data_IF_880732702462
#
_entry.id   IF_880732702462
#
_cell.length_a   1.000
_cell.length_b   1.000
_cell.length_c   1.000
_cell.angle_alpha   90.00
_cell.angle_beta   90.00
_cell.angle_gamma   90.00
#
_symmetry.space_group_name_H-M   'P 1'
#
loop_
_entity.id
_entity.type
_entity.pdbx_description
1 polymer ?
#
# COMPACT_ATOMS: atom_id res chain seq x y z
N UNK A 1 -12.31 -60.84 -39.49
CA UNK A 1 -13.22 -61.51 -38.06
C UNK A 1 -13.39 -60.65 -37.12
N UNK A 2 -14.00 -59.93 -37.66
CA UNK A 2 -16.11 -60.01 -37.24
C UNK A 2 -15.54 -59.28 -35.40
N UNK A 3 -16.36 -58.03 -35.39
CA UNK A 3 -17.80 -57.38 -35.17
C UNK A 3 -17.73 -56.42 -34.86
N UNK A 4 -18.34 -55.15 -35.32
CA UNK A 4 -19.36 -54.35 -35.19
C UNK A 4 -20.33 -54.45 -33.21
N UNK A 5 -20.25 -53.33 -32.80
CA UNK A 5 -21.40 -52.37 -32.52
C UNK A 5 -21.15 -51.42 -31.45
N UNK A 6 -21.63 -50.53 -32.13
CA UNK A 6 -22.59 -49.39 -32.03
C UNK A 6 -23.31 -49.31 -30.75
N UNK A 7 -23.44 -48.10 -30.16
CA UNK A 7 -24.85 -47.36 -29.33
C UNK A 7 -24.43 -46.56 -28.33
N UNK A 8 -24.66 -45.40 -29.27
CA UNK A 8 -25.87 -44.09 -29.29
C UNK A 8 -25.97 -44.45 -26.91
N UNK A 9 -25.94 -42.95 -26.56
CA UNK A 9 -26.70 -42.06 -25.94
C UNK A 9 -26.57 -41.08 -25.10
N UNK A 10 -26.63 -39.80 -25.77
CA UNK A 10 -27.86 -39.08 -24.74
C UNK A 10 -27.12 -37.58 -23.88
N UNK A 11 -27.13 -36.87 -24.41
CA UNK A 11 -27.28 -35.20 -23.82
C UNK A 11 -27.87 -35.16 -22.70
N UNK A 12 -28.09 -35.24 -21.69
CA UNK A 12 -28.21 -34.46 -20.50
C UNK A 12 -28.23 -32.84 -20.47
N UNK A 13 -28.78 -31.90 -21.36
CA UNK A 13 -29.31 -30.50 -20.74
C UNK A 13 -29.39 -30.62 -19.74
N UNK A 14 -29.18 -30.35 -18.05
CA UNK A 14 -29.89 -29.94 -16.62
C UNK A 14 -29.55 -28.47 -17.28
N UNK A 15 -30.73 -27.95 -17.47
CA UNK A 15 -31.44 -26.62 -17.69
C UNK A 15 -31.72 -26.00 -16.18
N UNK A 16 -30.56 -25.89 -14.96
CA UNK A 16 -31.46 -24.91 -13.82
C UNK A 16 -32.28 -23.97 -13.68
N UNK A 17 -33.45 -23.64 -14.33
CA UNK A 17 -34.15 -22.87 -14.02
C UNK A 17 -34.84 -22.40 -12.28
N UNK A 18 -34.07 -21.20 -12.08
CA UNK A 18 -34.27 -20.98 -10.67
C UNK A 18 -35.73 -20.51 -10.51
N UNK A 19 -36.74 -20.91 -9.68
CA UNK A 19 -37.92 -20.52 -9.05
C UNK A 19 -38.32 -19.61 -9.01
N UNK A 20 -38.56 -18.55 -9.10
CA UNK A 20 -39.11 -17.46 -9.03
C UNK A 20 -40.64 -17.93 -7.83
N UNK A 21 -40.55 -17.76 -6.72
CA UNK A 21 -41.85 -18.19 -6.10
C UNK A 21 -42.54 -16.31 -6.25
N UNK A 22 -43.33 -16.48 -7.04
CA UNK A 22 -44.61 -15.35 -7.09
C UNK A 22 -45.38 -15.63 -5.32
N UNK A 23 -45.51 -14.53 -4.63
CA UNK A 23 -46.50 -14.32 -3.50
C UNK A 23 -47.54 -13.55 -4.45
N UNK A 24 -48.67 -14.19 -4.66
CA UNK A 24 -49.92 -13.54 -4.53
C UNK A 24 -50.89 -12.93 -3.50
N UNK A 25 -50.99 -12.10 -3.38
CA UNK A 25 -51.69 -11.14 -2.22
C UNK A 25 -52.91 -11.57 -3.05
N UNK A 26 -54.20 -12.20 -1.61
CA UNK A 26 -55.15 -12.24 -2.24
C UNK A 26 -56.25 -10.50 -2.01
N UNK A 27 -57.46 -11.30 -2.57
CA UNK A 27 -58.34 -10.33 -3.19
C UNK A 27 -59.38 -9.65 -1.63
N UNK A 28 -59.08 -8.39 -1.28
CA UNK A 28 -60.15 -7.46 -0.85
C UNK A 28 -60.65 -6.43 -1.51
N UNK A 29 -61.66 -5.78 -1.25
CA UNK A 29 -62.09 -5.30 -2.05
C UNK A 29 -61.96 -3.73 -1.56
N UNK A 30 -61.21 -2.63 -1.73
CA UNK A 30 -61.42 -0.97 -1.21
C UNK A 30 -60.84 0.14 -2.09
N UNK A 31 -61.68 0.58 -2.91
CA UNK A 31 -60.96 1.54 -3.60
C UNK A 31 -60.74 2.86 -2.83
N UNK A 32 -59.14 3.00 -3.45
CA UNK A 32 -58.40 4.48 -3.22
C UNK A 32 -57.28 4.64 -4.28
N UNK A 33 -57.85 5.22 -5.58
CA UNK A 33 -56.83 5.24 -6.72
C UNK A 33 -56.22 6.74 -6.20
N UNK A 34 -55.05 6.52 -5.75
CA UNK A 34 -54.23 6.85 -5.74
C UNK A 34 -52.89 7.17 -6.76
N UNK A 35 -53.57 7.46 -7.96
CA UNK A 35 -52.69 7.67 -9.32
C UNK A 35 -51.44 8.73 -8.73
N UNK A 36 -50.17 8.11 -8.24
CA UNK A 36 -48.79 8.56 -8.34
C UNK A 36 -48.60 8.62 -9.66
N UNK A 37 -48.50 9.97 -10.48
CA UNK A 37 -48.03 10.19 -11.48
C UNK A 37 -46.45 10.21 -11.11
N UNK A 38 -45.29 9.79 -11.40
CA UNK A 38 -44.36 9.85 -10.99
C UNK A 38 -43.89 10.55 -12.29
N UNK A 39 -43.92 11.60 -12.37
CA UNK A 39 -43.00 12.11 -13.43
C UNK A 39 -41.56 11.96 -13.38
N UNK A 40 -41.17 11.13 -14.24
CA UNK A 40 -39.97 11.08 -14.69
C UNK A 40 -39.80 12.78 -14.57
N UNK A 41 -38.82 13.27 -13.77
CA UNK A 41 -38.03 14.33 -14.20
C UNK A 41 -36.48 13.97 -14.71
N UNK A 42 -36.44 13.85 -15.73
CA UNK A 42 -35.34 14.05 -16.47
C UNK A 42 -34.46 15.32 -15.91
N UNK A 43 -33.84 14.96 -14.76
CA UNK A 43 -33.03 16.07 -14.49
C UNK A 43 -31.39 15.18 -15.31
N UNK A 44 -30.86 16.06 -15.91
CA UNK A 44 -29.43 15.99 -16.99
C UNK A 44 -28.97 15.71 -15.50
N UNK A 45 -28.05 14.42 -15.55
CA UNK A 45 -27.19 13.41 -15.23
C UNK A 45 -25.89 14.93 -14.78
N UNK A 46 -25.69 15.62 -13.84
CA UNK A 46 -24.39 16.28 -14.21
C UNK A 46 -23.45 15.57 -13.96
N UNK A 47 -22.70 16.14 -15.06
CA UNK A 47 -21.48 15.37 -15.20
C UNK A 47 -20.14 15.64 -14.01
N UNK A 48 -20.77 16.47 -12.84
CA UNK A 48 -19.65 16.76 -12.06
C UNK A 48 -19.73 15.63 -10.62
N UNK A 49 -20.62 15.00 -10.77
CA UNK A 49 -21.43 13.29 -9.57
C UNK A 49 -19.89 12.36 -10.13
N UNK A 50 -19.78 12.40 -11.48
CA UNK A 50 -18.56 10.99 -11.49
C UNK A 50 -17.50 11.53 -11.31
N UNK A 51 -17.12 12.89 -11.14
CA UNK A 51 -15.57 13.15 -11.18
C UNK A 51 -15.26 13.51 -9.80
N UNK A 52 -16.40 13.57 -9.03
CA UNK A 52 -15.67 13.83 -7.13
C UNK A 52 -15.88 11.89 -6.94
N UNK A 53 -16.83 11.12 -7.60
CA UNK A 53 -16.96 9.40 -6.98
C UNK A 53 -15.59 9.14 -7.50
N UNK A 54 -15.06 9.48 -8.39
CA UNK A 54 -13.68 9.13 -9.27
C UNK A 54 -12.65 9.38 -8.23
N UNK A 55 -12.77 10.66 -7.95
CA UNK A 55 -11.24 11.06 -6.84
C UNK A 55 -11.79 10.28 -5.23
N UNK A 56 -12.65 10.00 -4.80
CA UNK A 56 -12.86 9.27 -3.39
C UNK A 56 -12.73 7.55 -4.11
N UNK A 57 -12.88 7.27 -4.94
CA UNK A 57 -12.61 5.91 -5.51
C UNK A 57 -10.73 5.74 -5.38
N UNK A 58 -10.42 7.11 -5.73
CA UNK A 58 -8.56 6.87 -6.01
C UNK A 58 -8.30 7.16 -4.56
N UNK A 59 -8.40 7.84 -3.80
CA UNK A 59 -7.95 8.05 -2.45
C UNK A 59 -8.33 6.70 -1.40
N UNK A 60 -9.81 6.22 -1.52
CA UNK A 60 -10.16 4.49 -0.86
C UNK A 60 -8.82 3.46 -1.40
N UNK A 61 -8.19 3.72 -2.76
CA UNK A 61 -7.64 2.61 -3.27
C UNK A 61 -5.91 3.07 -2.65
N UNK A 62 -5.67 4.17 -2.70
CA UNK A 62 -4.44 4.61 -1.73
C UNK A 62 -4.64 4.25 -0.28
N UNK A 63 -5.70 4.73 0.64
CA UNK A 63 -5.56 4.42 1.85
C UNK A 63 -5.82 2.50 1.99
N UNK A 64 -6.32 2.22 1.02
CA UNK A 64 -6.03 0.90 1.07
C UNK A 64 -5.10 -0.01 0.71
N UNK A 65 -4.15 0.50 -0.04
CA UNK A 65 -2.63 0.28 -0.15
C UNK A 65 -1.89 0.15 1.14
N UNK A 66 -1.92 1.59 1.74
CA UNK A 66 -1.53 1.87 2.79
C UNK A 66 -2.15 0.58 4.20
N UNK A 67 -2.71 0.55 4.16
CA UNK A 67 -3.98 -0.51 5.18
C UNK A 67 -3.07 -1.47 4.72
N UNK A 68 -2.67 -2.24 3.76
CA UNK A 68 -2.44 -3.72 3.12
C UNK A 68 -0.70 -3.47 3.46
N UNK A 69 -0.53 -2.75 3.13
CA UNK A 69 1.32 -2.50 3.90
C UNK A 69 1.56 -2.55 5.30
N UNK A 70 0.97 -1.95 5.94
CA UNK A 70 0.72 -1.66 7.44
C UNK A 70 0.42 -3.41 8.06
N UNK A 71 -0.18 -4.00 7.20
CA UNK A 71 -0.61 -5.60 7.59
C UNK A 71 1.25 -6.32 7.04
N UNK A 72 2.23 -5.75 6.10
CA UNK A 72 3.37 -6.77 6.20
C UNK A 72 4.13 -6.49 7.10
N UNK A 73 5.25 -7.95 7.62
CA UNK A 73 6.02 -7.83 7.93
C UNK A 73 7.30 -6.96 7.48
N UNK A 74 7.27 -5.74 7.46
CA UNK A 74 8.43 -5.14 6.55
C UNK A 74 9.51 -4.63 7.47
N UNK A 75 10.95 -5.63 7.64
CA UNK A 75 12.12 -4.93 8.44
C UNK A 75 12.82 -4.36 8.11
N UNK A 76 12.81 -3.30 9.02
CA UNK A 76 14.24 -2.10 8.90
C UNK A 76 13.71 -1.07 7.70
N UNK A 77 12.54 -1.40 7.64
CA UNK A 77 11.74 0.32 6.38
C UNK A 77 10.63 0.93 6.84
N UNK A 78 10.42 1.62 7.06
CA UNK A 78 8.98 2.56 7.25
C UNK A 78 8.33 3.47 6.26
N UNK A 79 7.23 3.76 6.15
CA UNK A 79 7.06 4.41 5.13
C UNK A 79 5.54 5.11 5.87
N UNK A 80 5.50 6.36 5.23
CA UNK A 80 3.75 6.70 5.64
C UNK A 80 3.64 8.08 4.99
N UNK A 81 2.09 7.98 4.38
CA UNK A 81 1.38 8.69 3.65
C UNK A 81 2.21 10.41 4.17
N UNK A 82 1.96 11.16 2.97
CA UNK A 82 2.45 12.63 3.62
C UNK A 82 0.78 13.19 3.90
N UNK A 83 0.90 14.18 4.75
CA UNK A 83 -0.39 14.47 5.49
C UNK A 83 -1.30 15.34 4.62
N UNK A 84 -0.31 15.94 3.60
CA UNK A 84 -1.09 17.33 2.73
C UNK A 84 -1.26 16.78 1.54
N UNK A 85 -0.52 15.70 1.10
CA UNK A 85 -1.13 15.01 -0.47
C UNK A 85 -0.99 13.31 -0.18
N UNK A 86 -2.03 12.52 -0.91
CA UNK A 86 -1.97 11.22 -0.11
C UNK A 86 -1.12 10.44 -1.64
N UNK A 87 -0.59 11.26 -2.66
CA UNK A 87 0.02 10.74 -3.58
C UNK A 87 1.64 10.02 -3.78
N UNK A 88 1.61 11.36 -2.52
CA UNK A 88 3.02 11.71 -1.63
C UNK A 88 3.25 10.63 -0.54
N UNK A 89 4.36 9.32 -0.54
CA UNK A 89 4.55 8.93 0.60
C UNK A 89 6.32 9.39 1.04
N UNK A 90 6.27 9.38 2.51
CA UNK A 90 7.49 9.50 2.95
C UNK A 90 8.09 7.98 3.54
N UNK A 91 9.66 7.80 3.15
CA UNK A 91 10.00 6.28 3.36
C UNK A 91 11.56 6.41 4.36
N UNK A 92 11.85 5.63 4.78
CA UNK A 92 13.31 5.71 5.16
C UNK A 92 13.75 4.13 5.81
N UNK A 93 14.36 3.95 5.07
CA UNK A 93 15.08 2.56 5.34
C UNK A 93 16.29 2.15 5.81
N UNK A 94 16.86 1.83 6.53
CA UNK A 94 17.92 0.74 7.63
C UNK A 94 18.26 -0.19 6.84
N UNK A 95 19.39 -0.23 6.33
CA UNK A 95 20.00 -1.02 6.14
C UNK A 95 21.02 -2.09 6.96
N UNK A 96 20.65 -3.41 7.54
CA UNK A 96 21.23 -4.05 8.10
C UNK A 96 22.43 -5.20 7.58
N UNK A 97 22.33 -5.34 6.55
CA UNK A 97 23.09 -6.42 5.91
C UNK A 97 23.46 -6.10 4.41
N UNK A 98 24.33 -6.80 3.85
CA UNK A 98 25.21 -6.54 2.67
C UNK A 98 25.92 -5.36 2.90
N UNK A 99 26.56 -5.08 1.45
CA UNK A 99 27.64 -3.99 1.27
C UNK A 99 27.31 -2.66 1.85
N UNK A 100 26.03 -2.03 1.78
CA UNK A 100 25.27 -0.84 2.06
C UNK A 100 24.87 -0.86 3.88
N UNK A 101 25.34 -1.67 4.71
CA UNK A 101 25.29 -1.93 6.24
C UNK A 101 25.57 -1.01 6.90
N UNK A 102 24.56 -0.22 7.90
CA UNK A 102 24.73 0.47 8.65
C UNK A 102 24.22 2.01 8.21
N UNK A 103 23.78 1.73 6.71
CA UNK A 103 23.37 2.87 5.68
C UNK A 103 21.63 3.42 6.56
N UNK A 104 21.34 4.68 6.01
CA UNK A 104 20.03 4.99 6.62
C UNK A 104 19.51 5.87 5.50
N UNK A 105 18.88 5.42 4.69
CA UNK A 105 18.64 6.19 3.57
C UNK A 105 17.15 6.72 3.60
N UNK A 106 16.34 7.96 3.57
CA UNK A 106 15.36 8.78 3.50
C UNK A 106 14.62 8.10 1.81
N UNK A 107 13.31 8.52 1.89
CA UNK A 107 13.27 8.26 0.04
C UNK A 107 11.57 8.61 0.01
N UNK A 108 11.69 9.16 -1.24
CA UNK A 108 9.68 9.50 -1.13
C UNK A 108 9.45 8.44 -2.80
N UNK A 109 8.40 8.52 -2.38
CA UNK A 109 7.09 7.31 -3.68
C UNK A 109 6.07 8.58 -4.11
N UNK A 110 5.93 8.25 -4.90
CA UNK A 110 5.04 8.94 -5.78
C UNK A 110 4.55 8.39 -6.24
N UNK A 111 2.90 8.29 -6.33
CA UNK A 111 1.88 7.62 -6.83
C UNK A 111 1.87 8.63 -8.40
N UNK A 112 1.17 7.42 -9.44
CA UNK A 112 1.02 8.32 -10.50
C UNK A 112 -0.54 9.04 -10.24
N UNK A 113 -1.18 9.87 -10.97
CA UNK A 113 -2.57 10.22 -11.01
C UNK A 113 -3.63 9.72 -10.87
N UNK A 114 -3.39 8.25 -11.68
CA UNK A 114 -4.27 7.38 -12.33
C UNK A 114 -4.21 6.16 -12.17
N UNK A 115 -3.11 6.14 -10.01
CA UNK A 115 -3.16 4.99 -9.26
C UNK A 115 -4.41 4.26 -9.33
N UNK A 116 -4.74 3.03 -9.22
CA UNK A 116 -3.54 2.08 -8.80
C UNK A 116 -3.14 1.30 -10.64
N UNK A 117 -3.97 2.45 -11.72
CA UNK A 117 -3.69 1.90 -13.33
C UNK A 117 -2.36 3.11 -13.50
N UNK A 118 -1.86 2.63 -14.57
CA UNK A 118 -0.37 3.49 -15.00
C UNK A 118 0.39 2.67 -14.63
N UNK A 119 1.83 3.81 -14.68
CA UNK A 119 2.97 3.85 -14.75
C UNK A 119 3.68 2.72 -12.92
N UNK A 120 4.77 2.77 -13.17
CA UNK A 120 4.76 2.39 -11.23
C UNK A 120 5.31 3.58 -10.36
N UNK A 121 5.24 3.25 -9.22
CA UNK A 121 5.23 4.46 -8.45
C UNK A 121 7.16 5.10 -8.81
N UNK A 122 6.79 6.19 -8.83
CA UNK A 122 8.12 7.29 -8.79
C UNK A 122 9.00 6.82 -7.20
N UNK A 123 10.59 6.10 -7.35
CA UNK A 123 11.22 6.23 -6.41
C UNK A 123 12.15 7.01 -5.68
N UNK A 124 12.17 8.44 -5.45
CA UNK A 124 13.11 9.24 -5.61
C UNK A 124 13.96 8.77 -3.63
N UNK A 125 15.54 8.45 -3.88
CA UNK A 125 16.32 9.17 -2.96
C UNK A 125 16.19 10.83 -2.36
N UNK A 126 16.39 10.78 -1.38
CA UNK A 126 16.34 12.22 -0.98
C UNK A 126 18.46 12.07 -0.35
N UNK A 127 18.99 11.69 -0.06
CA UNK A 127 20.19 11.59 -0.10
C UNK A 127 20.87 11.01 -1.50
N UNK A 128 21.68 11.30 -1.85
CA UNK A 128 23.00 11.20 -2.67
C UNK A 128 23.53 9.38 -2.66
N UNK A 129 23.05 8.65 -3.32
CA UNK A 129 22.84 7.06 -3.14
C UNK A 129 24.08 6.17 -4.34
N UNK A 130 25.08 6.24 -3.65
CA UNK A 130 26.05 5.07 -4.92
C UNK A 130 25.54 4.18 -5.31
N UNK A 131 24.71 4.12 -6.24
CA UNK A 131 24.29 2.54 -6.60
C UNK A 131 24.07 2.31 -8.28
N UNK A 132 24.12 1.28 -8.48
CA UNK A 132 24.18 0.85 -10.18
C UNK A 132 22.37 1.17 -10.52
N UNK A 133 21.66 0.78 -9.95
CA UNK A 133 20.37 1.15 -10.39
C UNK A 133 19.40 2.54 -9.00
N UNK A 134 20.35 3.43 -9.30
CA UNK A 134 20.03 5.02 -9.09
C UNK A 134 20.08 5.70 -9.62
N UNK A 135 19.66 6.64 -10.26
CA UNK A 135 20.67 7.52 -11.03
C UNK A 135 20.56 8.79 -9.88
N UNK A 136 22.52 9.39 -9.95
CA UNK A 136 22.73 9.78 -9.63
C UNK A 136 22.93 11.65 -9.74
N UNK A 137 22.00 11.91 -10.50
CA UNK A 137 21.57 13.64 -10.64
C UNK A 137 20.58 13.30 -10.07
N UNK A 138 18.93 12.86 -10.29
CA UNK A 138 18.08 12.64 -9.33
C UNK A 138 17.56 11.99 -8.36
N UNK A 139 18.23 10.83 -7.83
CA UNK A 139 18.01 10.10 -6.73
C UNK A 139 17.05 9.00 -7.27
N UNK A 140 16.59 9.02 -8.27
CA UNK A 140 15.73 7.94 -8.51
C UNK A 140 15.81 7.00 -8.84
N UNK A 141 15.56 5.90 -8.38
CA UNK A 141 15.34 4.67 -8.47
C UNK A 141 14.88 3.91 -9.22
N UNK A 142 15.74 2.70 -10.30
CA UNK A 142 15.47 2.15 -11.52
C UNK A 142 14.10 1.01 -11.01
N UNK A 143 13.06 0.76 -11.70
CA UNK A 143 11.49 0.18 -10.82
C UNK A 143 11.37 -0.49 -12.35
N UNK A 144 11.63 -0.61 -13.53
CA UNK A 144 11.95 -1.34 -14.54
C UNK A 144 12.26 -2.71 -14.66
N UNK A 145 13.67 -3.54 -14.07
CA UNK A 145 14.03 -4.49 -13.39
C UNK A 145 13.08 -5.59 -12.80
N UNK A 146 11.93 -4.95 -11.74
CA UNK A 146 11.11 -5.43 -10.81
C UNK A 146 9.84 -5.34 -11.19
N UNK A 147 9.40 -4.53 -12.03
CA UNK A 147 8.49 -3.83 -13.09
C UNK A 147 8.69 -3.40 -13.89
N UNK A 148 8.87 -4.06 -14.85
CA UNK A 148 8.78 -3.66 -16.35
C UNK A 148 7.25 -3.30 -16.70
N UNK A 149 6.62 -3.52 -16.45
CA UNK A 149 4.92 -3.42 -17.00
C UNK A 149 4.47 -3.20 -15.44
N UNK A 150 3.96 -1.95 -14.82
CA UNK A 150 2.75 -1.94 -13.93
C UNK A 150 1.27 -1.88 -13.98
N UNK A 151 0.98 -3.27 -13.32
CA UNK A 151 -0.28 -4.09 -13.66
C UNK A 151 -1.41 -3.68 -12.36
N UNK A 152 -2.43 -3.71 -12.46
CA UNK A 152 -3.34 -3.28 -11.99
C UNK A 152 -3.17 -4.11 -10.32
N UNK A 153 -2.89 -5.53 -10.54
CA UNK A 153 -2.35 -6.50 -8.93
C UNK A 153 -1.18 -6.32 -8.63
N UNK A 154 -0.54 -5.37 -8.88
CA UNK A 154 0.88 -4.81 -8.44
C UNK A 154 0.68 -3.90 -6.86
N UNK A 155 1.43 -4.42 -5.83
CA UNK A 155 0.89 -3.47 -4.77
C UNK A 155 2.17 -2.54 -4.43
N UNK A 156 2.21 -1.61 -3.52
CA UNK A 156 2.94 -0.72 -2.90
C UNK A 156 3.83 -1.20 -1.97
N UNK A 157 4.03 -2.48 -1.55
CA UNK A 157 4.44 -3.48 -0.25
C UNK A 157 5.20 -4.07 -1.13
N UNK A 158 4.72 -4.51 -2.80
CA UNK A 158 5.84 -5.37 -3.53
C UNK A 158 6.85 -4.40 -3.97
N UNK A 159 6.72 -2.96 -3.95
CA UNK A 159 7.58 -2.31 -4.58
C UNK A 159 8.56 -1.76 -3.37
N UNK A 160 8.28 -1.79 -1.98
CA UNK A 160 9.37 -1.85 -0.92
C UNK A 160 9.84 -2.95 -0.30
N UNK A 161 9.82 -3.94 -0.78
CA UNK A 161 10.01 -5.11 -0.96
C UNK A 161 10.75 -4.75 -2.08
N UNK A 162 10.87 -5.12 -3.05
CA UNK A 162 12.09 -4.49 -4.18
C UNK A 162 13.18 -3.47 -3.64
N UNK A 163 12.87 -2.63 -3.41
CA UNK A 163 13.25 -1.31 -2.74
C UNK A 163 14.23 -1.94 -1.31
N UNK A 164 14.04 -2.96 -0.80
CA UNK A 164 14.88 -3.28 0.41
C UNK A 164 15.81 -4.40 -0.20
N UNK A 165 15.30 -5.37 -1.41
CA UNK A 165 15.63 -6.13 -2.05
C UNK A 165 17.16 -5.63 -3.00
N UNK A 166 17.17 -4.25 -3.53
CA UNK A 166 17.98 -4.24 -4.11
C UNK A 166 19.31 -3.53 -3.53
N UNK A 167 19.38 -3.25 -2.64
CA UNK A 167 20.37 -2.76 -1.57
C UNK A 167 21.09 -3.90 -1.01
N UNK A 168 20.60 -5.17 -0.77
CA UNK A 168 21.22 -6.54 -0.11
C UNK A 168 21.66 -7.38 -1.55
N UNK A 169 20.90 -7.72 -2.68
CA UNK A 169 21.35 -8.27 -3.55
C UNK A 169 21.79 -7.04 -5.13
N UNK A 170 22.99 -7.37 -5.22
CA UNK A 170 23.18 -6.66 -6.27
C UNK A 170 23.29 -7.57 -7.58
N UNK A 171 22.58 -7.45 -8.45
CA UNK A 171 22.47 -8.46 -9.43
C UNK A 171 23.28 -8.10 -10.80
N UNK A 172 24.17 -8.47 -10.87
CA UNK A 172 25.03 -8.29 -12.74
C UNK A 172 24.04 -8.13 -13.95
N UNK A 173 22.98 -8.49 -13.70
CA UNK A 173 22.11 -9.03 -15.10
C UNK A 173 20.97 -7.51 -15.10
N UNK A 174 21.40 -6.79 -14.27
CA UNK A 174 20.26 -5.65 -14.20
C UNK A 174 20.82 -4.54 -15.01
N UNK A 175 20.54 -3.67 -15.84
CA UNK A 175 20.56 -2.67 -16.68
C UNK A 175 20.45 -1.41 -15.30
N UNK A 176 22.18 -1.00 -15.67
CA UNK A 176 22.34 0.06 -14.61
C UNK A 176 21.78 1.20 -15.40
N UNK A 177 21.58 2.07 -14.33
CA UNK A 177 21.03 3.65 -14.51
C UNK A 177 22.58 4.38 -14.48
N UNK A 178 23.15 3.95 -13.32
CA UNK A 178 24.80 4.56 -13.20
C UNK A 178 25.21 3.90 -13.62
N UNK A 179 26.68 4.29 -14.60
CA UNK A 179 27.74 3.37 -15.56
C UNK A 179 28.36 3.37 -14.14
N UNK A 180 28.81 4.62 -13.71
CA UNK A 180 29.86 4.72 -13.16
C UNK A 180 30.21 3.49 -11.82
N UNK A 181 28.71 3.67 -11.40
CA UNK A 181 29.19 2.32 -10.00
C UNK A 181 29.09 1.12 -10.52
N UNK A 182 27.87 1.04 -11.75
CA UNK A 182 28.42 -0.64 -12.39
C UNK A 182 29.61 -0.53 -12.76
N UNK A 183 30.47 -0.10 -13.84
CA UNK A 183 31.42 -0.17 -13.91
C UNK A 183 32.46 -0.56 -12.88
N UNK A 184 32.79 0.07 -11.85
CA UNK A 184 33.16 0.11 -10.75
C UNK A 184 33.01 -1.62 -9.67
N UNK A 185 31.77 -1.53 -10.09
CA UNK A 185 31.48 -3.03 -9.14
C UNK A 185 32.02 -4.15 -10.33
N UNK A 186 32.07 -3.73 -11.25
CA UNK A 186 32.65 -5.08 -11.83
C UNK A 186 34.23 -5.17 -11.99
N UNK A 187 35.13 -3.90 -12.24
CA UNK A 187 36.27 -3.96 -12.86
C UNK A 187 36.89 -3.74 -11.23
N UNK A 188 36.43 -3.16 -10.19
CA UNK A 188 37.18 -2.93 -9.24
C UNK A 188 36.28 -2.75 -7.54
N UNK A 189 36.12 -4.14 -7.33
CA UNK A 189 35.07 -4.19 -5.87
C UNK A 189 35.45 -3.72 -5.07
N UNK A 190 36.79 -3.13 -4.45
CA UNK A 190 37.38 -2.44 -3.24
C UNK A 190 37.20 -1.44 -3.89
N UNK A 191 37.40 -0.34 -4.20
CA UNK A 191 37.06 0.85 -4.87
C UNK A 191 35.87 0.87 -4.69
N UNK A 192 34.43 0.32 -5.53
CA UNK A 192 33.24 0.12 -5.34
C UNK A 192 32.85 0.32 -3.73
N UNK A 193 32.92 -0.66 -2.95
CA UNK A 193 33.26 -0.57 -1.04
C UNK A 193 33.15 0.23 -0.80
N UNK A 194 34.43 0.98 -0.99
CA UNK A 194 35.46 1.93 -0.26
C UNK A 194 33.92 3.45 -0.76
N UNK A 195 33.74 3.81 -1.95
CA UNK A 195 32.84 4.66 -2.27
C UNK A 195 31.48 4.44 -1.52
N UNK A 196 31.04 3.18 -1.84
CA UNK A 196 29.84 2.80 -0.47
C UNK A 196 29.83 2.87 0.83
N UNK A 197 30.99 3.26 1.68
CA UNK A 197 31.08 3.15 2.89
C UNK A 197 31.43 4.26 2.92
N UNK A 198 31.48 5.58 1.98
CA UNK A 198 31.52 6.68 1.83
C UNK A 198 30.39 7.62 1.80
N UNK A 199 29.43 6.75 0.97
CA UNK A 199 27.59 6.84 0.57
C UNK A 199 26.57 6.79 2.15
N UNK A 200 27.55 5.72 3.00
CA UNK A 200 26.72 4.77 4.08
C UNK A 200 26.88 5.83 5.59
N UNK A 201 28.56 6.34 4.97
CA UNK A 201 28.53 7.51 6.38
C UNK A 201 28.02 9.00 5.88
N UNK A 202 28.20 9.41 4.99
CA UNK A 202 27.38 10.67 4.64
C UNK A 202 25.62 10.32 4.82
N UNK A 203 24.84 9.18 4.89
CA UNK A 203 23.54 9.17 5.24
C UNK A 203 23.57 9.16 6.69
N UNK A 204 24.35 8.65 7.23
CA UNK A 204 24.02 8.38 8.68
C UNK A 204 24.32 10.22 9.23
N UNK A 205 25.24 10.57 9.20
CA UNK A 205 25.71 12.52 8.90
C UNK A 205 24.65 13.07 8.64
N UNK A 206 23.50 12.51 7.90
CA UNK A 206 22.50 13.32 7.21
C UNK A 206 21.15 13.47 7.59
N UNK A 207 21.07 12.32 8.59
CA UNK A 207 19.71 11.50 9.27
C UNK A 207 19.51 12.37 10.51
N UNK A 208 19.78 13.63 10.73
CA UNK A 208 19.61 15.16 11.32
C UNK A 208 18.82 16.25 11.25
N UNK A 209 19.56 16.16 9.61
CA UNK A 209 19.15 17.62 8.48
C UNK A 209 17.84 17.64 9.00
N UNK A 210 17.01 18.96 8.62
CA UNK A 210 15.72 19.63 8.47
C UNK A 210 15.52 18.77 7.58
N UNK A 211 14.05 18.69 7.55
CA UNK A 211 13.27 18.30 6.78
C UNK A 211 13.31 19.28 5.61
N UNK A 212 13.39 18.58 4.20
CA UNK A 212 13.14 19.31 2.91
C UNK A 212 11.98 19.71 2.58
N UNK A 213 10.62 19.61 3.30
CA UNK A 213 9.21 19.76 2.61
C UNK A 213 8.62 19.82 4.64
N UNK A 214 7.84 21.21 4.52
CA UNK A 214 7.03 21.55 5.56
C UNK A 214 5.87 19.89 5.49
N UNK A 215 5.77 19.06 6.32
CA UNK A 215 4.49 18.32 6.05
C UNK A 215 4.74 17.76 7.42
N UNK A 216 3.43 17.54 8.67
CA UNK A 216 3.42 16.70 9.37
C UNK A 216 3.96 15.27 9.76
N UNK A 217 3.96 14.94 8.54
CA UNK A 217 4.38 13.06 8.11
C UNK A 217 5.41 13.17 7.83
N UNK A 218 6.33 13.99 7.45
CA UNK A 218 7.87 13.86 7.00
C UNK A 218 8.52 13.54 8.20
N UNK A 219 9.56 12.25 7.60
CA UNK A 219 10.41 11.58 8.53
C UNK A 219 11.59 11.99 9.40
N UNK A 220 11.66 12.63 10.25
CA UNK A 220 12.36 12.97 11.37
C UNK A 220 13.44 12.02 12.06
N UNK A 221 14.02 12.87 12.39
CA UNK A 221 15.36 12.35 13.70
C UNK A 221 15.77 13.35 14.57
N UNK A 222 15.56 13.08 15.81
CA UNK A 222 16.04 13.57 16.75
C UNK A 222 17.59 12.83 17.44
N UNK A 223 18.63 13.41 17.75
CA UNK A 223 19.21 13.18 18.54
C UNK A 223 18.78 12.03 20.04
N UNK A 224 20.21 10.91 20.01
CA UNK A 224 19.28 10.52 21.33
C UNK A 224 19.72 11.20 22.95
N UNK A 225 18.15 11.71 23.62
CA UNK A 225 18.33 12.58 24.88
C UNK A 225 17.85 10.96 26.06
N UNK A 226 18.71 10.76 26.93
CA UNK A 226 18.81 9.72 27.88
C UNK A 226 17.22 10.38 28.74
N UNK A 227 16.76 11.11 28.86
CA UNK A 227 16.37 12.25 29.83
C UNK A 227 14.66 11.87 29.05
N UNK A 228 14.95 11.89 28.01
CA UNK A 228 13.72 11.86 26.99
C UNK A 228 13.04 10.35 26.42
N UNK A 229 13.70 10.18 25.91
CA UNK A 229 13.87 8.63 25.03
C UNK A 229 13.68 7.45 26.18
N UNK A 230 14.67 7.29 27.27
CA UNK A 230 14.27 6.20 28.12
C UNK A 230 12.96 6.07 28.61
N UNK A 231 11.83 7.50 29.36
CA UNK A 231 10.56 7.13 29.81
C UNK A 231 10.35 5.98 28.50
N UNK A 232 10.02 6.84 27.73
CA UNK A 232 9.57 6.57 26.38
C UNK A 232 9.78 4.94 25.77
N UNK A 233 11.06 4.48 25.82
CA UNK A 233 11.72 3.55 25.47
C UNK A 233 10.93 2.24 26.43
N UNK A 234 10.96 2.59 27.72
CA UNK A 234 10.45 1.56 28.45
C UNK A 234 9.11 1.38 28.38
N UNK A 235 8.37 2.44 28.41
CA UNK A 235 6.59 2.47 27.90
C UNK A 235 6.58 1.19 26.50
N UNK A 236 7.46 1.79 25.48
CA UNK A 236 7.02 0.50 24.28
C UNK A 236 7.65 -1.05 24.92
N UNK A 237 8.60 -0.94 25.66
CA UNK A 237 8.85 -2.16 25.67
C UNK A 237 8.19 -3.06 26.78
N UNK A 238 7.53 -2.21 27.84
CA UNK A 238 7.33 -2.89 29.23
C UNK A 238 5.72 -3.59 27.80
N UNK A 239 5.84 -4.81 28.46
CA UNK A 239 4.41 -5.48 27.97
C UNK A 239 3.29 -4.64 28.71
N UNK A 240 2.49 -4.50 28.04
CA UNK A 240 0.92 -3.80 28.00
C UNK A 240 0.32 -5.24 28.79
N UNK A 241 -0.27 -5.22 29.81
CA UNK A 241 -1.13 -6.10 30.19
C UNK A 241 -2.25 -6.27 29.25
N UNK A 242 -2.35 -6.97 28.30
CA UNK A 242 -3.64 -7.08 27.88
C UNK A 242 -4.45 -7.07 28.40
N UNK A 243 -5.33 -6.14 29.04
CA UNK A 243 -6.54 -5.74 29.39
C UNK A 243 -7.41 -7.12 28.50
N UNK A 244 -7.30 -8.33 29.58
CA UNK A 244 -7.98 -10.10 28.94
C UNK A 244 -9.45 -9.17 29.40
N UNK A 245 -9.99 -8.60 29.71
CA UNK A 245 -11.92 -8.14 29.52
C UNK A 245 -11.57 -6.51 28.18
N UNK A 246 -10.88 -6.77 27.45
CA UNK A 246 -11.43 -6.17 26.29
C UNK A 246 -12.37 -6.69 25.42
N UNK A 247 -13.62 -6.73 25.85
CA UNK A 247 -14.51 -7.94 24.73
C UNK A 247 -14.28 -7.73 23.52
N UNK A 248 -13.73 -8.79 22.40
CA UNK A 248 -13.49 -8.57 21.14
C UNK A 248 -14.87 -8.31 20.25
N UNK A 249 -15.60 -7.61 20.42
CA UNK A 249 -16.62 -6.97 20.24
C UNK A 249 -16.93 -5.75 19.22
N UNK A 250 -17.90 -5.72 18.03
CA UNK A 250 -17.91 -4.60 17.53
C UNK A 250 -17.74 -3.88 17.77
N UNK A 251 -17.50 -2.44 18.06
CA UNK A 251 -17.24 -1.09 18.89
C UNK A 251 -18.51 -0.46 18.62
N UNK A 252 -19.77 -0.88 18.07
CA UNK A 252 -21.25 -0.47 17.90
C UNK A 252 -22.27 -1.66 18.50
N UNK A 253 -21.52 -2.67 19.15
CA UNK A 253 -22.47 -3.54 19.78
C UNK A 253 -22.15 -3.49 20.88
N UNK A 254 -23.14 -3.80 21.88
CA UNK A 254 -22.56 -3.86 23.37
C UNK A 254 -22.15 -4.85 24.34
N UNK A 255 -20.94 -5.58 25.07
CA UNK A 255 -20.18 -6.42 24.97
C UNK A 255 -21.34 -7.53 25.50
N UNK A 256 -20.82 -8.99 25.40
CA UNK A 256 -21.60 -10.04 25.59
C UNK A 256 -23.41 -10.26 25.02
N UNK A 257 -23.72 -9.04 24.36
CA UNK A 257 -24.81 -8.72 23.80
C UNK A 257 -25.02 -8.51 22.48
N UNK A 258 -26.24 -9.17 21.72
CA UNK A 258 -26.61 -9.12 19.94
C UNK A 258 -26.72 -7.52 19.67
N UNK A 259 -27.62 -7.01 20.79
CA UNK A 259 -28.11 -5.25 20.46
C UNK A 259 -27.22 -4.39 20.47
N UNK A 260 -26.97 -3.50 19.64
CA UNK A 260 -26.73 -2.44 19.56
C UNK A 260 -26.42 -1.63 20.40
N UNK A 261 -25.05 -0.61 20.90
CA UNK A 261 -25.30 0.81 21.91
C UNK A 261 -26.95 1.45 22.26
N UNK A 262 -27.89 0.43 22.95
CA UNK A 262 -29.00 1.76 22.64
C UNK A 262 -28.78 2.28 23.83
N UNK A 263 -29.45 3.23 24.48
CA UNK A 263 -28.98 4.50 25.18
C UNK A 263 -30.12 3.63 26.58
N UNK A 264 -29.22 3.66 27.58
CA UNK A 264 -29.01 3.03 28.92
C UNK A 264 -30.67 3.36 29.23
N UNK A 265 -31.30 2.37 29.89
CA UNK A 265 -32.51 2.71 30.44
C UNK A 265 -32.69 3.46 31.63
N UNK A 266 -33.45 4.88 31.44
CA UNK A 266 -33.18 5.40 32.87
C UNK A 266 -33.82 4.76 33.98
N UNK A 267 -33.38 4.10 34.77
CA UNK A 267 -34.28 3.81 36.12
C UNK A 267 -34.45 4.78 36.98
#
# INVERSE_FOLDING_TARGET
>A
MSGTKSEDSKNDNLNRQGSFRKLVPGSSNGESSLSMSVKMIDRPIVPQTNKQHAVFVQEYNIISEYKMLCSQDLKGIYVIPSALNSFLWFGVQFIRQGIYKGGVFRFTITLPPNFPLGDCPKVVFETQVFHPLINPENGELCTSWGFPEWRRNNRIWQLIQYITKVFIKLDPKMTPINQEASSLQESNLEAFRERVKTCVKASVNQVFDPPTMDDPHYITFTRYVNEVHDPIKREIYEPKSEDENKPLGLSWVQPGSLQPFSKPEAR
#
